data_IF_172304318662
#
_entry.id   IF_172304318662
#
_cell.length_a   1.000
_cell.length_b   1.000
_cell.length_c   1.000
_cell.angle_alpha   90.00
_cell.angle_beta   90.00
_cell.angle_gamma   90.00
#
_symmetry.space_group_name_H-M   'P 1'
#
loop_
_entity.id
_entity.type
_entity.pdbx_description
1 polymer ?
#
# COMPACT_ATOMS: atom_id res chain seq x y z
N UNK A 1 -20.75 8.49 -5.78
CA UNK A 1 -21.52 8.47 -7.22
C UNK A 1 -23.05 7.77 -6.03
N UNK A 2 -24.20 8.70 -6.00
CA UNK A 2 -25.30 7.85 -5.12
C UNK A 2 -26.50 7.12 -5.97
N UNK A 3 -26.55 6.02 -5.65
CA UNK A 3 -26.88 5.22 -6.18
C UNK A 3 -28.65 4.95 -5.84
N UNK A 4 -29.10 5.94 -5.22
CA UNK A 4 -30.52 6.37 -4.73
C UNK A 4 -30.77 7.52 -6.13
N UNK A 5 -31.96 7.40 -6.59
CA UNK A 5 -32.71 8.55 -7.53
C UNK A 5 -33.60 9.25 -6.46
N UNK A 6 -34.23 10.36 -6.52
CA UNK A 6 -34.92 11.28 -6.09
C UNK A 6 -36.43 10.85 -5.31
N UNK A 7 -36.72 9.26 -6.69
CA UNK A 7 -37.71 8.66 -5.67
C UNK A 7 -37.30 7.53 -4.43
N UNK A 8 -36.21 7.39 -4.53
CA UNK A 8 -35.68 6.54 -3.09
C UNK A 8 -35.67 4.81 -4.26
N UNK A 9 -35.69 4.50 -5.89
CA UNK A 9 -34.82 3.67 -6.50
C UNK A 9 -34.08 3.55 -6.40
N UNK A 10 -33.62 1.76 -5.68
CA UNK A 10 -31.88 1.70 -6.49
C UNK A 10 -32.08 1.34 -7.80
N UNK A 11 -31.03 2.14 -8.47
CA UNK A 11 -30.51 1.73 -10.09
C UNK A 11 -29.43 0.91 -9.65
N UNK A 12 -29.31 -0.44 -10.09
CA UNK A 12 -27.98 -0.76 -10.00
C UNK A 12 -27.24 -0.35 -11.22
N UNK A 13 -25.98 0.28 -10.54
CA UNK A 13 -25.32 1.32 -11.23
C UNK A 13 -24.04 0.27 -12.26
N UNK A 14 -24.15 -0.70 -12.53
CA UNK A 14 -23.49 -1.85 -13.81
C UNK A 14 -24.57 -3.54 -13.29
N UNK A 15 -24.42 -3.64 -14.39
CA UNK A 15 -24.93 -5.06 -14.70
C UNK A 15 -24.12 -5.84 -13.87
N UNK A 16 -25.01 -6.87 -13.43
CA UNK A 16 -24.06 -7.84 -12.17
C UNK A 16 -23.00 -8.65 -12.75
N UNK A 17 -22.80 -8.63 -14.09
CA UNK A 17 -21.95 -9.26 -14.62
C UNK A 17 -20.28 -8.34 -14.48
N UNK A 18 -20.77 -6.95 -14.91
CA UNK A 18 -19.69 -6.32 -15.38
C UNK A 18 -18.85 -5.98 -14.15
N UNK A 19 -19.78 -5.63 -12.73
CA UNK A 19 -19.12 -5.69 -11.50
C UNK A 19 -18.26 -6.69 -11.32
N UNK A 20 -18.80 -8.22 -11.31
CA UNK A 20 -18.24 -9.38 -11.02
C UNK A 20 -16.55 -9.00 -11.62
N UNK A 21 -16.71 -8.84 -13.36
CA UNK A 21 -15.69 -8.84 -14.23
C UNK A 21 -14.76 -7.70 -14.04
N UNK A 22 -15.01 -6.68 -13.02
CA UNK A 22 -14.42 -5.66 -12.97
C UNK A 22 -13.15 -5.98 -11.35
N UNK A 23 -14.26 -6.54 -10.77
CA UNK A 23 -13.81 -7.33 -8.75
C UNK A 23 -12.91 -8.43 -9.42
N UNK A 24 -13.27 -9.03 -10.73
CA UNK A 24 -12.15 -10.32 -10.65
C UNK A 24 -11.06 -9.76 -11.60
N UNK A 25 -11.17 -8.59 -12.07
CA UNK A 25 -9.97 -8.39 -13.19
C UNK A 25 -9.30 -7.34 -11.41
N UNK A 26 -9.87 -6.55 -11.01
CA UNK A 26 -9.11 -5.97 -9.61
C UNK A 26 -8.11 -6.34 -8.77
N UNK A 27 -8.73 -7.21 -8.33
CA UNK A 27 -8.22 -8.37 -7.19
C UNK A 27 -7.33 -9.39 -7.86
N UNK A 28 -7.63 -9.73 -9.03
CA UNK A 28 -6.71 -10.57 -9.84
C UNK A 28 -5.08 -9.62 -9.69
N UNK A 29 -5.02 -8.52 -10.20
CA UNK A 29 -4.06 -7.39 -10.80
C UNK A 29 -2.96 -7.30 -8.86
N UNK A 30 -4.35 -7.18 -8.18
CA UNK A 30 -3.53 -6.88 -6.45
C UNK A 30 -3.15 -7.93 -5.96
N UNK A 31 -3.35 -9.12 -6.41
CA UNK A 31 -3.05 -10.60 -5.90
C UNK A 31 -1.99 -10.93 -6.99
N UNK A 32 -1.73 -10.77 -7.99
CA UNK A 32 -0.38 -10.40 -8.92
C UNK A 32 0.70 -9.24 -8.18
N UNK A 33 0.29 -8.24 -7.76
CA UNK A 33 1.27 -7.04 -7.76
C UNK A 33 1.80 -7.83 -5.72
N UNK A 34 0.73 -7.85 -5.18
CA UNK A 34 1.38 -8.75 -3.59
C UNK A 34 2.45 -10.21 -4.14
N UNK A 35 1.58 -11.37 -4.67
CA UNK A 35 2.63 -11.80 -5.14
C UNK A 35 4.23 -11.51 -5.72
N UNK A 36 4.30 -10.54 -6.03
CA UNK A 36 5.31 -9.82 -7.13
C UNK A 36 6.63 -9.87 -5.96
N UNK A 37 5.29 -8.46 -5.43
CA UNK A 37 6.40 -8.12 -4.03
C UNK A 37 7.12 -9.15 -3.44
N UNK A 38 5.97 -10.16 -2.87
CA UNK A 38 6.79 -11.01 -1.82
C UNK A 38 7.68 -12.06 -2.51
N UNK A 39 7.78 -12.34 -3.88
CA UNK A 39 8.98 -13.42 -4.26
C UNK A 39 10.00 -12.37 -4.39
N UNK A 40 9.82 -10.95 -4.85
CA UNK A 40 11.25 -10.10 -4.53
C UNK A 40 11.96 -10.30 -3.10
N UNK A 41 10.97 -10.29 -2.86
CA UNK A 41 11.35 -10.09 -0.94
C UNK A 41 11.96 -10.91 -0.69
N UNK A 42 11.15 -12.30 -0.88
CA UNK A 42 12.40 -13.93 -0.45
C UNK A 42 13.67 -13.66 -1.25
N UNK A 43 13.25 -13.60 -2.50
CA UNK A 43 14.66 -13.33 -3.66
C UNK A 43 15.93 -12.66 -3.26
N UNK A 44 15.37 -11.05 -2.41
CA UNK A 44 16.80 -10.33 -1.70
C UNK A 44 17.02 -11.09 0.04
N UNK A 45 15.95 -11.42 0.59
CA UNK A 45 16.46 -12.36 1.52
C UNK A 45 17.65 -13.40 1.37
N UNK A 46 16.81 -14.44 0.48
CA UNK A 46 18.07 -15.53 0.14
C UNK A 46 19.59 -14.83 -0.30
N UNK A 47 19.37 -13.85 -1.17
CA UNK A 47 20.59 -12.98 -1.82
C UNK A 47 21.26 -12.69 -0.42
N UNK A 48 20.51 -11.74 0.33
CA UNK A 48 21.18 -11.49 2.15
C UNK A 48 21.47 -12.03 2.80
N UNK A 49 21.13 -13.73 3.04
CA UNK A 49 21.68 -14.75 3.58
C UNK A 49 22.89 -15.37 2.50
N UNK A 50 23.13 -15.00 1.94
CA UNK A 50 24.11 -15.95 1.05
C UNK A 50 25.16 -14.40 0.95
N UNK A 51 25.66 -13.44 1.28
CA UNK A 51 26.50 -12.05 1.24
C UNK A 51 26.67 -11.65 2.75
N UNK A 52 25.70 -11.69 3.40
CA UNK A 52 26.10 -11.66 5.13
C UNK A 52 27.02 -12.42 5.53
N UNK A 53 27.64 -12.25 6.19
CA UNK A 53 28.40 -13.25 7.22
C UNK A 53 26.64 -13.29 8.71
N UNK A 54 26.52 -14.64 9.61
CA UNK A 54 25.71 -14.90 10.03
C UNK A 54 25.71 -13.73 11.19
N UNK A 55 26.53 -12.83 11.80
CA UNK A 55 26.33 -12.15 12.70
C UNK A 55 25.65 -11.18 12.16
N UNK A 56 25.75 -10.71 11.23
CA UNK A 56 25.21 -9.03 10.22
C UNK A 56 23.40 -8.98 10.06
N UNK A 57 23.26 -10.21 10.27
CA UNK A 57 21.95 -10.85 9.77
C UNK A 57 20.54 -10.00 11.05
N UNK A 58 21.19 -10.72 12.13
CA UNK A 58 20.30 -10.35 13.45
C UNK A 58 20.43 -8.99 13.64
N UNK A 59 21.81 -7.56 13.29
CA UNK A 59 21.03 -6.30 13.32
C UNK A 59 20.10 -5.53 12.05
N UNK A 60 20.45 -6.62 11.01
CA UNK A 60 19.80 -6.18 9.81
C UNK A 60 18.20 -6.67 9.48
N UNK A 61 18.11 -7.75 10.57
CA UNK A 61 16.43 -8.26 10.93
C UNK A 61 15.83 -7.23 11.95
N UNK A 62 16.70 -6.76 13.32
CA UNK A 62 16.07 -5.81 13.84
C UNK A 62 15.90 -4.64 13.32
N UNK A 63 16.34 -4.07 12.64
CA UNK A 63 16.29 -2.43 11.87
C UNK A 63 14.96 -2.56 10.71
N UNK A 64 14.75 -3.87 10.11
CA UNK A 64 13.63 -3.92 8.83
C UNK A 64 12.54 -4.29 9.97
N UNK A 65 12.64 -4.89 11.01
CA UNK A 65 11.61 -4.93 11.53
C UNK A 65 10.76 -3.74 12.89
N UNK A 66 11.93 -2.77 12.88
CA UNK A 66 11.53 -1.38 13.38
C UNK A 66 11.42 -0.44 11.62
N UNK A 67 11.80 -0.60 10.90
CA UNK A 67 11.38 0.02 9.80
C UNK A 67 9.73 -0.29 9.09
N UNK A 68 9.85 -2.01 8.92
CA UNK A 68 8.27 -2.14 8.94
C UNK A 68 6.76 -1.71 9.58
N UNK A 69 7.20 -1.68 11.19
CA UNK A 69 6.13 -0.90 11.84
C UNK A 69 6.08 0.42 11.49
N UNK A 70 6.86 0.88 11.25
CA UNK A 70 6.88 2.53 10.88
C UNK A 70 6.51 2.84 9.78
N UNK A 71 6.89 1.92 8.47
CA UNK A 71 6.03 2.24 7.20
C UNK A 71 4.59 1.72 7.21
N UNK A 72 4.23 0.55 8.25
CA UNK A 72 2.81 0.65 8.37
C UNK A 72 2.17 1.03 8.91
N UNK A 73 2.11 2.40 9.86
CA UNK A 73 1.65 3.69 10.21
C UNK A 73 1.42 4.74 8.82
N UNK A 74 2.55 4.90 8.70
CA UNK A 74 2.79 5.79 7.22
C UNK A 74 1.91 5.32 6.00
N UNK A 75 2.21 4.38 5.62
CA UNK A 75 2.09 4.08 4.11
C UNK A 75 0.78 3.68 3.85
N UNK A 76 0.24 2.70 4.79
CA UNK A 76 -0.84 1.94 4.54
C UNK A 76 -2.31 2.71 5.03
N UNK A 77 -1.65 2.96 5.99
CA UNK A 77 -3.43 4.64 6.44
C UNK A 77 -3.15 5.89 5.54
N UNK A 78 -2.52 6.33 4.67
CA UNK A 78 -2.83 7.21 3.77
C UNK A 78 -3.26 6.53 2.83
N UNK A 79 -2.77 5.25 2.28
CA UNK A 79 -3.76 4.52 0.74
C UNK A 79 -5.33 4.24 1.29
N UNK A 80 -5.36 3.57 2.74
CA UNK A 80 -7.08 3.27 2.76
C UNK A 80 -7.43 4.69 3.02
N UNK A 81 -6.86 6.13 3.38
CA UNK A 81 -8.14 7.45 2.94
C UNK A 81 -8.04 7.39 1.82
N UNK A 82 -7.30 7.19 0.85
CA UNK A 82 -6.98 7.75 -0.30
C UNK A 82 -8.66 6.49 -1.20
N UNK A 83 -8.39 5.56 -0.83
CA UNK A 83 -9.15 4.39 -1.53
C UNK A 83 -10.84 4.90 -1.04
N UNK A 84 -11.11 5.66 0.16
CA UNK A 84 -12.41 5.68 0.61
C UNK A 84 -13.10 7.12 -0.23
N UNK A 85 -12.08 8.14 -0.93
CA UNK A 85 -12.06 9.34 -1.34
C UNK A 85 -12.98 9.44 -2.82
N UNK A 86 -14.23 9.14 -3.33
CA UNK A 86 -14.38 9.38 -4.56
C UNK A 86 -13.99 10.41 -5.63
N UNK A 87 -13.20 11.39 -4.88
CA UNK A 87 -12.24 12.58 -5.86
C UNK A 87 -11.37 12.75 -5.48
N UNK A 88 -10.07 12.15 -5.80
CA UNK A 88 -8.20 12.48 -5.77
C UNK A 88 -8.42 13.89 -5.86
N UNK A 89 -8.88 15.04 -5.63
CA UNK A 89 -7.67 16.38 -5.54
C UNK A 89 -6.26 16.54 -5.86
N UNK A 90 -5.54 17.01 -6.87
CA UNK A 90 -4.40 17.63 -6.94
C UNK A 90 -3.88 18.10 -5.70
N UNK A 91 -4.47 18.75 -4.92
CA UNK A 91 -4.11 19.73 -3.43
C UNK A 91 -4.45 18.24 -2.52
N UNK A 92 -4.66 17.28 -2.52
CA UNK A 92 -4.51 16.13 -1.76
C UNK A 92 -3.59 15.50 -1.75
N UNK A 93 -3.11 15.13 -3.18
CA UNK A 93 -2.18 14.08 -3.40
C UNK A 93 -1.05 15.13 -3.46
N UNK A 94 -0.29 16.17 -3.12
CA UNK A 94 0.44 16.59 -3.03
C UNK A 94 0.72 17.02 -1.63
N UNK A 95 -0.46 17.20 -0.63
CA UNK A 95 -0.37 16.85 0.98
C UNK A 95 -0.06 15.58 1.05
N UNK A 96 -0.44 14.73 1.00
CA UNK A 96 -0.22 13.28 1.32
C UNK A 96 1.40 12.74 1.25
N UNK A 97 2.08 13.30 -0.17
CA UNK A 97 2.88 12.96 -0.87
C UNK A 97 4.12 13.98 0.09
N UNK A 98 3.73 15.39 0.58
CA UNK A 98 4.69 16.04 1.41
C UNK A 98 4.41 15.44 2.61
N UNK A 99 3.63 14.81 3.60
CA UNK A 99 3.15 14.56 4.37
C UNK A 99 4.31 12.98 4.65
N UNK A 100 4.31 12.05 3.45
CA UNK A 100 5.04 11.26 3.50
C UNK A 100 6.83 11.38 3.38
N UNK A 101 7.40 12.45 2.56
CA UNK A 101 8.50 12.88 2.65
C UNK A 101 8.97 13.70 4.17
N UNK A 102 7.89 14.08 4.75
CA UNK A 102 8.46 14.71 5.90
C UNK A 102 8.16 13.41 7.14
N UNK A 103 7.40 12.28 7.14
CA UNK A 103 7.91 11.20 7.93
C UNK A 103 9.10 10.62 7.54
N UNK A 104 9.32 10.30 6.10
CA UNK A 104 10.79 9.62 5.65
C UNK A 104 11.83 10.47 6.08
N UNK A 105 11.98 11.77 6.35
CA UNK A 105 12.90 12.83 6.21
C UNK A 105 12.85 12.70 8.19
N UNK A 106 12.19 12.77 8.87
CA UNK A 106 11.87 12.27 10.26
C UNK A 106 12.59 11.21 10.54
N UNK A 107 12.33 9.93 10.16
CA UNK A 107 12.99 8.96 10.26
C UNK A 107 14.30 8.88 10.28
N UNK A 108 14.76 9.25 8.85
CA UNK A 108 15.97 9.67 8.31
C UNK A 108 17.04 10.10 9.44
N UNK A 109 16.32 11.31 9.89
CA UNK A 109 17.33 12.03 11.22
C UNK A 109 17.19 11.16 12.43
N UNK A 110 15.90 10.75 12.84
CA UNK A 110 15.48 9.84 13.67
C UNK A 110 16.93 8.52 13.70
N UNK A 111 17.15 7.96 12.95
CA UNK A 111 18.51 6.90 12.99
C UNK A 111 19.52 7.12 12.37
N UNK A 112 20.06 8.21 11.81
CA UNK A 112 21.07 8.43 11.63
C UNK A 112 22.09 9.04 13.20
#
# INVERSE_FOLDING_TARGET
>A
MKPFDASGAFRPVAEGGALRRLAIRGSGVTLLSQGASLAVQIVATVVLARLLTPADFGLVAMVTTFSLLLMNFGQNGFTEAILQRDQIDHFLASNLFWINVGFGLLLTIGFA
#
